data_IF_314636838216
#
_entry.id   IF_314636838216
#
_cell.length_a   1.000
_cell.length_b   1.000
_cell.length_c   1.000
_cell.angle_alpha   90.00
_cell.angle_beta   90.00
_cell.angle_gamma   90.00
#
_symmetry.space_group_name_H-M   'P 1'
#
loop_
_entity.id
_entity.type
_entity.pdbx_description
1 polymer ?
#
# COMPACT_ATOMS: atom_id res chain seq x y z
N UNK A 1 20.99 1.35 12.51
CA UNK A 1 19.55 0.40 13.70
C UNK A 1 18.98 1.51 13.63
N UNK A 2 18.65 3.01 13.58
CA UNK A 2 17.93 4.03 13.75
C UNK A 2 16.98 4.10 12.60
N UNK A 3 17.10 3.37 11.61
CA UNK A 3 16.08 3.24 10.35
C UNK A 3 14.85 2.63 10.50
N UNK A 4 15.44 0.94 11.40
CA UNK A 4 14.26 -0.12 11.53
C UNK A 4 13.27 0.47 13.23
N UNK A 5 13.89 1.13 13.80
CA UNK A 5 12.60 1.64 14.70
C UNK A 5 11.64 2.80 14.09
N UNK A 6 12.33 3.71 13.24
CA UNK A 6 11.13 4.50 12.75
C UNK A 6 10.11 3.60 11.59
N UNK A 7 10.63 2.88 10.77
CA UNK A 7 9.97 2.07 9.93
C UNK A 7 8.76 1.25 10.32
N UNK A 8 9.23 0.75 11.84
CA UNK A 8 8.57 -0.03 12.84
C UNK A 8 7.23 1.06 13.40
N UNK A 9 7.43 1.96 13.82
CA UNK A 9 6.31 2.90 13.97
C UNK A 9 5.25 3.59 13.04
N UNK A 10 5.80 3.21 12.10
CA UNK A 10 5.57 4.10 10.38
C UNK A 10 4.32 3.36 10.84
N UNK A 11 4.82 1.53 10.45
CA UNK A 11 3.74 0.49 9.93
C UNK A 11 2.38 0.54 11.21
N UNK A 12 3.12 0.91 12.23
CA UNK A 12 2.51 0.48 13.64
C UNK A 12 1.02 1.25 12.85
N UNK A 13 1.39 2.89 13.28
CA UNK A 13 0.50 3.77 12.79
C UNK A 13 0.00 3.77 11.25
N UNK A 14 0.33 3.36 10.67
CA UNK A 14 -0.45 3.31 9.12
C UNK A 14 -1.55 1.60 9.09
N UNK A 15 -0.87 0.58 9.67
CA UNK A 15 -1.84 -0.87 10.16
C UNK A 15 -2.81 -0.07 11.39
N UNK A 16 -2.70 0.60 12.14
CA UNK A 16 -3.42 1.03 13.45
C UNK A 16 -4.32 1.42 13.34
N UNK A 17 -3.60 2.98 12.56
CA UNK A 17 -4.15 4.15 13.34
C UNK A 17 -4.87 4.64 12.02
N UNK A 18 -4.18 4.72 11.12
CA UNK A 18 -4.98 5.37 9.62
C UNK A 18 -6.24 4.21 9.17
N UNK A 19 -5.66 2.79 9.80
CA UNK A 19 -6.92 2.07 8.87
C UNK A 19 -8.55 2.16 9.18
N UNK A 20 -8.27 2.82 10.99
CA UNK A 20 -9.32 3.50 11.67
C UNK A 20 -9.99 4.88 11.07
N UNK A 21 -9.21 5.55 10.27
CA UNK A 21 -10.00 6.60 9.95
C UNK A 21 -9.84 6.87 8.36
N UNK A 22 -9.55 6.25 7.19
CA UNK A 22 -9.26 5.89 6.03
C UNK A 22 -9.68 4.50 5.34
N UNK A 23 -10.70 4.29 4.80
CA UNK A 23 -10.81 3.23 3.65
C UNK A 23 -10.12 3.42 2.38
N UNK A 24 -8.95 2.48 2.46
CA UNK A 24 -8.75 2.51 1.20
C UNK A 24 -9.19 2.05 0.02
N UNK A 25 -10.03 0.95 -0.07
CA UNK A 25 -10.68 0.60 -0.99
C UNK A 25 -11.86 1.86 -1.66
N UNK A 26 -12.42 2.59 -0.79
CA UNK A 26 -12.78 4.03 -1.32
C UNK A 26 -12.24 4.65 -1.81
N UNK A 27 -10.95 5.00 -1.11
CA UNK A 27 -9.63 6.14 -1.90
C UNK A 27 -9.43 5.37 -3.68
N UNK A 28 -8.96 4.24 -3.40
CA UNK A 28 -8.45 3.20 -4.79
C UNK A 28 -9.91 3.48 -6.17
N UNK A 29 -11.24 3.51 -5.55
CA UNK A 29 -12.06 3.29 -5.68
C UNK A 29 -12.39 4.47 -6.41
N UNK A 30 -12.29 5.69 -5.54
CA UNK A 30 -12.38 6.86 -6.37
C UNK A 30 -11.01 7.46 -7.04
N UNK A 31 -10.01 7.02 -6.48
CA UNK A 31 -9.25 6.76 -8.21
C UNK A 31 -9.29 5.85 -9.52
N UNK A 32 -10.23 5.48 -9.37
CA UNK A 32 -10.55 4.60 -10.76
C UNK A 32 -9.83 3.63 -10.83
N UNK A 33 -9.49 2.53 -9.82
CA UNK A 33 -9.24 1.16 -9.65
C UNK A 33 -9.99 0.45 -10.13
N UNK A 34 -9.82 -0.40 -11.16
CA UNK A 34 -10.74 -1.60 -11.64
C UNK A 34 -9.81 -3.05 -12.17
N UNK A 35 -10.92 -4.24 -11.93
CA UNK A 35 -10.52 -5.51 -11.92
C UNK A 35 -9.49 -5.47 -13.36
N UNK A 36 -8.15 -6.19 -13.56
CA UNK A 36 -7.42 -6.39 -14.64
C UNK A 36 -6.45 -5.04 -14.66
N UNK A 37 -6.72 -4.52 -14.07
CA UNK A 37 -5.74 -3.23 -14.39
C UNK A 37 -4.40 -3.47 -13.96
N UNK A 38 -3.16 -3.18 -14.94
CA UNK A 38 -2.20 -3.36 -14.15
C UNK A 38 -1.64 -1.74 -13.16
N UNK A 39 -1.75 -1.63 -12.35
CA UNK A 39 -0.90 -0.29 -11.35
C UNK A 39 0.27 -0.57 -11.09
N UNK A 40 0.77 1.06 -10.69
CA UNK A 40 1.89 1.33 -10.28
C UNK A 40 1.63 2.43 -9.01
N UNK A 41 2.41 1.55 -8.01
CA UNK A 41 2.38 2.35 -6.65
C UNK A 41 3.72 3.31 -6.40
N UNK A 42 3.97 4.24 -6.27
CA UNK A 42 5.16 5.27 -5.99
C UNK A 42 4.59 5.26 -3.98
N UNK A 43 5.59 4.72 -3.69
CA UNK A 43 5.87 4.81 -1.83
C UNK A 43 5.07 3.98 -1.32
N UNK A 44 5.08 2.36 -1.60
CA UNK A 44 4.27 1.68 -1.14
C UNK A 44 4.37 1.18 0.63
N UNK A 45 5.48 1.87 1.18
CA UNK A 45 5.63 1.35 2.85
C UNK A 45 5.41 0.66 2.96
N UNK A 46 4.14 0.06 4.41
CA UNK A 46 4.44 -1.30 4.96
C UNK A 46 3.01 -1.93 4.28
N UNK A 47 2.77 -1.17 2.51
CA UNK A 47 1.66 -1.99 2.31
C UNK A 47 0.01 -1.72 2.45
N UNK A 48 -0.17 -0.96 2.71
CA UNK A 48 -1.63 -0.29 2.99
C UNK A 48 -2.44 0.18 2.39
N UNK A 49 -2.04 0.72 0.93
CA UNK A 49 -2.33 1.06 -0.72
C UNK A 49 -2.38 -0.36 -1.27
N UNK A 50 -1.17 -1.14 -1.17
CA UNK A 50 -0.48 -2.24 -2.38
C UNK A 50 -1.52 -3.33 -2.30
N UNK A 51 -1.98 -3.63 -0.93
CA UNK A 51 -2.64 -5.08 -0.46
C UNK A 51 -3.82 -4.99 -1.07
N UNK A 52 -4.78 -3.66 -1.06
CA UNK A 52 -6.19 -3.30 -1.34
C UNK A 52 -6.15 -3.27 -2.48
N UNK A 53 -4.95 -2.91 -3.36
CA UNK A 53 -5.11 -2.49 -4.95
C UNK A 53 -4.93 -3.98 -5.47
N UNK A 54 -3.82 -4.79 -5.27
CA UNK A 54 -4.07 -5.55 -5.72
C UNK A 54 -5.28 -6.58 -5.56
N UNK A 55 -6.22 -6.66 -4.17
CA UNK A 55 -7.25 -7.30 -4.14
C UNK A 55 -8.25 -6.95 -4.99
N UNK A 56 -8.35 -5.74 -5.50
CA UNK A 56 -9.25 -5.14 -6.64
C UNK A 56 -9.04 -5.39 -8.03
N UNK A 57 -7.41 -5.36 -8.40
CA UNK A 57 -7.22 -5.76 -9.92
C UNK A 57 -7.35 -7.31 -10.42
N UNK A 58 -7.42 -7.56 -9.18
CA UNK A 58 -7.64 -9.21 -8.89
C UNK A 58 -6.39 -10.08 -10.01
N UNK A 59 -7.12 -11.50 -9.87
CA UNK A 59 -5.85 -12.54 -11.17
C UNK A 59 -5.72 -12.14 -12.60
N UNK A 60 -6.43 -11.13 -12.95
CA UNK A 60 -5.97 -10.57 -14.71
C UNK A 60 -5.50 -9.24 -14.52
N UNK A 61 -5.24 -8.91 -13.27
CA UNK A 61 -4.38 -7.60 -13.29
C UNK A 61 -2.55 -7.67 -12.55
N UNK A 62 -2.49 -6.60 -12.24
CA UNK A 62 -1.24 -6.64 -10.97
C UNK A 62 -0.83 -5.02 -11.00
N UNK A 63 -0.14 -5.51 -9.51
CA UNK A 63 0.17 -3.94 -9.07
C UNK A 63 1.97 -3.92 -8.62
N UNK A 64 2.59 -3.33 -8.93
CA UNK A 64 4.12 -2.89 -8.92
C UNK A 64 4.01 -2.00 -8.20
N UNK A 65 4.89 -2.11 -6.97
CA UNK A 65 4.56 -1.01 -5.78
C UNK A 65 6.30 -1.16 -5.28
N UNK A 66 6.96 0.16 -5.52
CA UNK A 66 7.99 0.41 -5.70
C UNK A 66 8.39 1.88 -4.28
N UNK A 67 9.31 1.40 -3.75
CA UNK A 67 9.88 2.30 -2.31
C UNK A 67 10.87 3.06 -2.12
N UNK A 68 11.52 4.02 -1.91
CA UNK A 68 13.09 4.02 -1.79
C UNK A 68 13.67 3.45 -0.39
N UNK A 69 12.59 3.21 0.39
CA UNK A 69 13.04 2.62 1.63
C UNK A 69 13.38 1.07 1.49
N UNK A 70 14.91 0.42 1.50
CA UNK A 70 14.87 -1.00 1.77
C UNK A 70 13.78 -1.93 2.51
N UNK A 71 13.48 -1.52 3.68
CA UNK A 71 12.51 -1.77 4.29
C UNK A 71 10.83 -1.86 4.11
N UNK A 72 10.76 -1.51 3.21
CA UNK A 72 9.34 -0.97 2.42
C UNK A 72 9.43 -2.44 1.99
N UNK A 73 10.06 -3.21 0.58
CA UNK A 73 10.43 -3.86 -0.23
C UNK A 73 11.09 -5.46 0.15
N UNK A 74 12.27 -4.90 0.93
CA UNK A 74 12.67 -6.89 2.00
C UNK A 74 11.47 -6.96 3.01
#
# INVERSE_FOLDING_TARGET
MTNRMHFKMMSLVHETLYGLFRDPYKALNAAGLEPGQKVLEVGCGPGFFTIPAAKTVGEKGSVCALDISPLAIE
#
